data_IF_574205648046
#
_entry.id   IF_574205648046
#
_cell.length_a   1.000
_cell.length_b   1.000
_cell.length_c   1.000
_cell.angle_alpha   90.00
_cell.angle_beta   90.00
_cell.angle_gamma   90.00
#
_symmetry.space_group_name_H-M   'P 1'
#
loop_
_entity.id
_entity.type
_entity.pdbx_description
1 polymer ?
#
# COMPACT_ATOMS: atom_id res chain seq x y z
N UNK A 1 8.89 -19.05 -11.85
CA UNK A 1 9.28 -17.62 -11.46
C UNK A 1 8.55 -17.07 -10.04
N UNK A 2 9.38 -16.56 -8.99
CA UNK A 2 8.63 -15.77 -7.55
C UNK A 2 8.47 -15.05 -7.88
N UNK A 3 7.43 -14.13 -8.26
CA UNK A 3 6.43 -12.78 -7.90
C UNK A 3 7.54 -12.51 -7.26
N UNK A 4 7.81 -11.03 -7.21
CA UNK A 4 8.84 -10.07 -6.07
C UNK A 4 7.25 -9.64 -5.46
N UNK A 5 7.77 -9.80 -4.17
CA UNK A 5 6.70 -9.58 -2.97
C UNK A 5 6.93 -7.98 -3.19
N UNK A 6 5.58 -7.79 -3.46
CA UNK A 6 5.27 -6.09 -3.23
C UNK A 6 4.59 -5.54 -2.14
N UNK A 7 4.99 -4.61 -1.46
CA UNK A 7 4.09 -3.63 -0.48
C UNK A 7 3.39 -2.73 -0.58
N UNK A 8 2.36 -3.10 -0.49
CA UNK A 8 0.66 -2.05 -0.58
C UNK A 8 1.16 -1.12 0.68
N UNK A 9 1.06 0.35 0.54
CA UNK A 9 0.64 1.06 1.08
C UNK A 9 -0.42 1.58 1.03
N UNK A 10 -1.49 1.79 2.00
CA UNK A 10 -2.52 2.66 2.17
C UNK A 10 -3.08 3.52 3.45
N UNK A 11 -2.72 4.56 2.77
CA UNK A 11 -2.99 6.03 3.92
C UNK A 11 -3.73 7.06 3.26
N UNK A 12 -4.49 7.57 3.74
CA UNK A 12 -5.12 8.94 3.35
C UNK A 12 -4.40 9.91 3.44
N UNK A 13 -2.95 10.20 4.14
CA UNK A 13 -2.06 11.21 4.25
C UNK A 13 -0.67 11.02 2.89
N UNK A 14 -0.97 12.02 1.99
CA UNK A 14 0.04 11.76 0.56
C UNK A 14 1.62 11.96 1.51
N UNK A 15 1.73 12.64 2.59
CA UNK A 15 3.30 12.52 3.13
C UNK A 15 3.35 11.51 3.77
N UNK A 16 2.72 10.72 4.43
CA UNK A 16 3.03 9.17 4.94
C UNK A 16 3.09 8.69 3.24
N UNK A 17 2.30 8.16 2.85
CA UNK A 17 2.50 7.66 1.21
C UNK A 17 3.54 7.91 0.70
N UNK A 18 4.20 9.18 0.21
CA UNK A 18 5.57 9.42 0.05
C UNK A 18 6.63 8.52 1.24
N UNK A 19 7.00 8.95 2.08
CA UNK A 19 7.65 9.08 3.20
C UNK A 19 8.03 7.18 2.95
N UNK A 20 6.64 6.56 3.50
CA UNK A 20 7.01 4.99 3.25
C UNK A 20 7.44 4.36 1.90
N UNK A 21 6.84 5.32 0.98
CA UNK A 21 7.07 4.58 -0.57
C UNK A 21 8.57 4.55 -0.59
N UNK A 22 9.53 5.84 -0.23
CA UNK A 22 10.67 6.23 -0.39
C UNK A 22 11.49 5.36 0.84
N UNK A 23 11.28 4.87 1.78
CA UNK A 23 12.03 4.42 2.62
C UNK A 23 12.20 2.91 2.03
N UNK A 24 10.94 2.07 2.15
CA UNK A 24 10.48 0.84 1.56
C UNK A 24 11.51 0.29 0.10
N UNK A 25 11.27 1.77 -0.74
CA UNK A 25 11.96 1.30 -1.79
C UNK A 25 13.48 1.77 -1.59
N UNK A 26 14.43 2.03 -0.79
CA UNK A 26 15.38 2.43 -0.55
C UNK A 26 16.38 0.92 -0.03
N UNK A 27 15.24 0.13 0.62
CA UNK A 27 15.20 -1.53 1.13
C UNK A 27 15.02 -1.97 -0.07
N UNK A 28 15.11 -1.93 -1.23
CA UNK A 28 14.64 -2.81 -2.57
C UNK A 28 13.66 -3.48 -2.72
N UNK A 29 12.88 -2.85 -1.61
CA UNK A 29 11.09 -3.36 -1.96
C UNK A 29 10.39 -2.76 -3.13
N UNK A 30 9.59 -3.92 -3.55
CA UNK A 30 8.67 -3.15 -4.48
C UNK A 30 7.42 -2.28 -3.66
N UNK A 31 7.37 -1.14 -4.40
CA UNK A 31 6.08 -0.06 -3.11
C UNK A 31 5.36 -0.05 -4.15
N UNK A 32 3.70 -0.23 -3.59
CA UNK A 32 2.51 0.70 -4.46
C UNK A 32 1.83 0.98 -3.45
N UNK A 33 1.32 2.43 -3.89
CA UNK A 33 0.62 3.35 -2.58
C UNK A 33 -0.83 3.66 -3.26
N UNK A 34 -1.85 3.38 -2.12
CA UNK A 34 -3.26 3.97 -2.26
C UNK A 34 -3.33 4.55 -1.21
N UNK A 35 -4.62 5.63 -1.91
CA UNK A 35 -5.39 6.30 -1.19
C UNK A 35 -6.47 6.47 0.05
N UNK A 36 -6.63 5.23 -0.25
CA UNK A 36 -7.77 4.80 0.88
C UNK A 36 -7.88 3.09 0.64
N UNK A 37 -8.75 2.81 1.43
CA UNK A 37 -8.61 0.83 1.55
C UNK A 37 -9.52 0.89 0.41
N UNK A 38 -10.30 1.77 -0.24
CA UNK A 38 -11.58 1.29 -1.68
C UNK A 38 -10.91 1.42 -2.58
N UNK A 39 -9.94 2.06 -2.59
CA UNK A 39 -8.84 2.16 -4.25
C UNK A 39 -7.81 0.80 -3.86
N UNK A 40 -7.69 0.49 -2.80
CA UNK A 40 -6.62 -0.45 -2.56
C UNK A 40 -8.19 -1.94 -2.98
N UNK A 41 -8.61 -1.96 -2.51
CA UNK A 41 -9.97 -2.90 -3.16
C UNK A 41 -10.37 -3.48 -4.36
N UNK A 42 -10.20 -2.14 -4.85
CA UNK A 42 -10.85 -2.06 -6.35
C UNK A 42 -9.63 -2.54 -7.39
N UNK A 43 -8.31 -2.32 -6.50
CA UNK A 43 -7.24 -3.12 -7.49
C UNK A 43 -7.17 -4.74 -7.22
N UNK A 44 -7.74 -4.63 -6.02
CA UNK A 44 -7.21 -6.38 -5.66
C UNK A 44 -7.13 -7.27 -6.92
N UNK A 45 -7.94 -7.41 -7.94
CA UNK A 45 -7.97 -8.04 -8.91
C UNK A 45 -6.54 -7.95 -9.42
N UNK A 46 -6.15 -7.00 -9.42
CA UNK A 46 -4.79 -6.85 -10.72
C UNK A 46 -3.47 -6.94 -9.11
N UNK A 47 -3.60 -6.81 -8.26
CA UNK A 47 -2.38 -7.34 -7.43
C UNK A 47 -2.09 -8.48 -6.92
N UNK A 48 -0.92 -8.63 -7.11
CA UNK A 48 0.19 -10.08 -6.98
C UNK A 48 -0.04 -10.24 -5.39
N UNK A 49 1.05 -11.63 -5.03
CA UNK A 49 0.96 -11.39 -3.46
C UNK A 49 2.12 -10.43 -2.97
N UNK A 50 1.64 -9.99 -1.52
CA UNK A 50 2.15 -8.47 -1.19
C UNK A 50 1.63 -8.83 0.37
N UNK A 51 2.73 -7.89 0.96
CA UNK A 51 2.16 -7.30 2.49
C UNK A 51 1.49 -6.22 2.32
N UNK A 52 0.47 -5.81 3.02
CA UNK A 52 -0.14 -4.82 3.13
C UNK A 52 0.16 -3.70 4.82
N UNK A 53 0.22 -3.07 4.04
CA UNK A 53 0.47 -1.77 5.18
C UNK A 53 -0.23 -0.69 5.46
N UNK A 54 -1.56 -0.68 6.10
CA UNK A 54 -2.71 0.44 6.63
C UNK A 54 -2.72 0.88 7.57
N UNK A 55 -2.84 2.41 7.35
CA UNK A 55 -3.93 3.56 8.33
C UNK A 55 -4.89 2.20 8.59
N UNK A 56 -4.71 2.58 10.19
CA UNK A 56 -6.54 2.31 10.69
C UNK A 56 -7.44 3.24 10.77
N UNK A 57 -6.93 4.50 10.38
CA UNK A 57 -8.21 5.26 11.08
C UNK A 57 -8.03 6.65 9.47
N UNK A 58 -8.55 5.43 7.97
CA UNK A 58 -9.27 6.62 7.32
C UNK A 58 -10.54 7.15 7.03
N UNK A 59 -10.78 8.33 6.54
CA UNK A 59 -11.96 8.16 6.50
C UNK A 59 -12.67 7.64 5.30
N UNK A 60 -14.31 7.35 5.64
CA UNK A 60 -14.94 6.41 5.03
C UNK A 60 -14.60 5.22 5.23
N UNK A 61 -13.62 4.49 5.26
CA UNK A 61 -13.28 2.73 5.40
C UNK A 61 -12.09 2.32 6.36
N UNK A 62 -12.12 2.17 7.55
CA UNK A 62 -10.79 1.39 8.32
C UNK A 62 -10.29 0.93 7.57
N UNK A 63 -8.62 0.75 8.00
CA UNK A 63 -7.87 -0.39 7.34
C UNK A 63 -8.27 -1.55 8.27
N UNK A 64 -9.53 -1.87 8.70
CA UNK A 64 -9.65 -3.12 9.53
C UNK A 64 -10.75 -3.46 8.63
#
# INVERSE_FOLDING_TARGET
>A
MATEPVVHVIDDDQGVRESLSFLLATAGLAVRTFESAVAFIEALETIGHGCVITDVRMPGMSGI
#
